data_IF_596780282488
#
_entry.id   IF_596780282488
#
_cell.length_a   1.000
_cell.length_b   1.000
_cell.length_c   1.000
_cell.angle_alpha   90.00
_cell.angle_beta   90.00
_cell.angle_gamma   90.00
#
_symmetry.space_group_name_H-M   'P 1'
#
loop_
_entity.id
_entity.type
_entity.pdbx_description
1 polymer ?
#
# COMPACT_ATOMS: atom_id res chain seq x y z
N UNK A 1 24.87 -21.45 30.87
CA UNK A 1 24.19 -22.84 32.12
C UNK A 1 24.17 -23.90 30.60
N UNK A 2 24.11 -25.20 30.68
CA UNK A 2 23.89 -25.54 29.65
C UNK A 2 22.29 -25.82 29.83
N UNK A 3 21.33 -26.13 28.48
CA UNK A 3 20.04 -26.66 28.89
C UNK A 3 20.18 -28.20 29.32
N UNK A 4 19.74 -28.65 30.57
CA UNK A 4 19.88 -30.31 30.26
C UNK A 4 18.94 -31.08 29.38
N UNK A 5 19.87 -31.72 28.55
CA UNK A 5 19.09 -32.28 27.03
C UNK A 5 18.86 -33.90 27.58
N UNK A 6 17.64 -34.55 27.91
CA UNK A 6 17.02 -35.61 27.28
C UNK A 6 17.01 -36.45 26.22
N UNK A 7 17.47 -37.09 25.24
CA UNK A 7 17.26 -37.57 24.54
C UNK A 7 16.66 -38.80 24.40
N UNK A 8 14.94 -38.52 23.99
CA UNK A 8 14.58 -40.20 24.10
C UNK A 8 14.46 -41.45 23.33
N UNK A 9 15.17 -42.13 23.79
CA UNK A 9 15.49 -43.74 23.65
C UNK A 9 15.04 -44.36 22.18
N UNK A 10 13.44 -43.68 22.06
CA UNK A 10 12.63 -44.18 20.96
C UNK A 10 12.64 -43.61 19.67
N UNK A 11 13.17 -43.57 18.54
CA UNK A 11 13.26 -43.39 17.59
C UNK A 11 12.08 -43.32 16.60
N UNK A 12 10.76 -43.78 16.91
CA UNK A 12 9.75 -43.12 16.43
C UNK A 12 9.08 -42.09 16.89
N UNK A 13 9.55 -41.98 18.13
CA UNK A 13 9.02 -40.62 19.08
C UNK A 13 9.75 -39.01 18.33
N UNK A 14 11.43 -39.87 18.07
CA UNK A 14 11.85 -38.27 17.32
C UNK A 14 11.72 -38.17 16.40
N UNK A 15 11.49 -39.20 14.92
CA UNK A 15 10.52 -39.18 13.91
C UNK A 15 9.42 -37.86 14.28
N UNK A 16 8.73 -38.36 14.82
CA UNK A 16 7.28 -37.41 14.69
C UNK A 16 7.76 -36.22 15.29
N UNK A 17 8.42 -36.10 16.64
CA UNK A 17 8.76 -34.80 16.85
C UNK A 17 9.57 -33.90 15.88
N UNK A 18 10.79 -34.55 14.89
CA UNK A 18 10.77 -33.92 13.89
C UNK A 18 10.12 -33.47 12.62
N UNK A 19 8.90 -34.44 12.12
CA UNK A 19 7.90 -33.80 11.49
C UNK A 19 6.72 -32.85 12.10
N UNK A 20 6.53 -32.67 13.22
CA UNK A 20 6.31 -31.53 13.86
C UNK A 20 6.54 -30.26 13.67
N UNK A 21 7.96 -30.55 13.81
CA UNK A 21 8.67 -29.27 13.93
C UNK A 21 9.09 -28.79 11.75
N UNK A 22 8.75 -29.97 11.04
CA UNK A 22 9.24 -29.01 10.10
C UNK A 22 7.75 -28.56 9.53
N UNK A 23 6.38 -29.01 10.12
CA UNK A 23 4.66 -28.95 9.91
C UNK A 23 4.67 -27.14 10.44
N UNK A 24 5.69 -27.05 11.39
CA UNK A 24 5.64 -26.15 12.13
C UNK A 24 6.55 -24.71 11.43
N UNK A 25 8.05 -24.95 11.05
CA UNK A 25 8.37 -24.26 10.19
C UNK A 25 7.79 -24.10 8.49
N UNK A 26 6.85 -24.76 7.94
CA UNK A 26 6.02 -24.71 7.22
C UNK A 26 4.89 -23.90 7.04
N UNK A 27 4.22 -23.68 7.92
CA UNK A 27 3.15 -23.29 8.38
C UNK A 27 3.67 -21.52 8.52
N UNK A 28 4.67 -21.47 9.21
CA UNK A 28 5.41 -20.16 9.86
C UNK A 28 5.83 -19.41 8.53
N UNK A 29 6.37 -20.25 7.37
CA UNK A 29 7.11 -19.76 6.80
C UNK A 29 6.12 -19.53 5.56
N UNK A 30 5.27 -20.26 5.25
CA UNK A 30 3.50 -19.90 4.32
C UNK A 30 3.04 -18.35 5.12
N UNK A 31 2.99 -18.14 6.06
CA UNK A 31 2.23 -17.12 7.16
C UNK A 31 3.08 -15.85 6.81
N UNK A 32 4.60 -16.01 6.69
CA UNK A 32 5.64 -15.14 6.73
C UNK A 32 5.78 -14.39 4.78
N UNK A 33 5.74 -15.57 4.04
CA UNK A 33 5.48 -14.99 2.46
C UNK A 33 4.66 -14.22 2.22
N UNK A 34 3.13 -15.01 2.76
CA UNK A 34 2.26 -13.57 2.55
C UNK A 34 1.89 -12.33 2.61
N UNK A 35 3.26 -11.63 3.04
CA UNK A 35 3.48 -10.15 3.39
C UNK A 35 4.41 -9.35 2.49
N UNK A 36 4.20 -8.15 2.27
CA UNK A 36 5.02 -7.78 1.37
C UNK A 36 7.05 -7.55 1.85
N UNK A 37 6.72 -7.92 2.62
CA UNK A 37 7.87 -7.63 4.15
C UNK A 37 9.19 -8.77 3.35
N UNK A 38 8.17 -10.17 3.69
CA UNK A 38 8.64 -11.15 2.91
C UNK A 38 9.73 -11.10 1.93
N UNK A 39 11.42 -11.69 1.35
CA UNK A 39 11.89 -11.56 0.56
C UNK A 39 10.94 -12.70 -0.37
N UNK A 40 10.53 -13.75 0.14
CA UNK A 40 9.73 -14.73 -0.94
C UNK A 40 8.34 -14.22 -1.30
N UNK A 41 7.80 -13.30 -1.03
CA UNK A 41 6.06 -12.61 -1.03
C UNK A 41 6.44 -13.09 -2.70
N UNK A 42 5.82 -13.94 -3.22
CA UNK A 42 5.12 -13.78 -3.78
C UNK A 42 3.78 -13.53 -4.65
N UNK A 43 2.68 -12.88 -4.13
CA UNK A 43 1.48 -12.05 -4.48
C UNK A 43 0.31 -12.01 -3.23
N UNK A 44 -0.43 -11.49 -3.48
CA UNK A 44 -1.34 -10.63 -2.22
C UNK A 44 -2.02 -11.47 -1.73
N UNK A 45 -2.53 -12.12 -0.68
CA UNK A 45 -3.51 -13.22 -0.29
C UNK A 45 -4.36 -12.90 -0.62
N UNK A 46 -5.35 -11.94 -1.08
CA UNK A 46 -6.67 -11.46 -1.65
C UNK A 46 -6.56 -12.36 -2.90
N UNK A 47 -5.53 -12.45 -3.51
CA UNK A 47 -5.46 -13.11 -5.24
C UNK A 47 -5.20 -14.33 -5.30
N UNK A 48 -4.08 -14.70 -4.01
CA UNK A 48 -4.09 -16.01 -3.80
C UNK A 48 -5.12 -17.00 -3.82
N UNK A 49 -6.12 -16.02 -3.04
CA UNK A 49 -7.49 -17.13 -2.58
C UNK A 49 -8.45 -16.02 -3.41
N UNK A 50 -8.55 -15.92 -4.37
CA UNK A 50 -9.57 -15.18 -5.03
C UNK A 50 -10.66 -16.19 -5.32
N UNK A 51 -12.06 -15.70 -5.07
CA UNK A 51 -12.79 -16.40 -5.60
C UNK A 51 -13.18 -16.30 -7.19
N UNK A 52 -13.98 -17.50 -7.68
CA UNK A 52 -14.30 -17.61 -9.16
C UNK A 52 -15.25 -16.50 -9.05
N UNK A 53 -16.06 -15.89 -8.11
CA UNK A 53 -17.38 -14.96 -7.86
C UNK A 53 -16.60 -13.97 -8.47
N UNK A 54 -15.24 -13.27 -8.41
CA UNK A 54 -14.72 -12.06 -8.66
C UNK A 54 -15.29 -11.14 -7.18
N UNK A 55 -15.48 -11.62 -6.23
CA UNK A 55 -15.98 -10.74 -5.05
C UNK A 55 -14.55 -10.98 -4.00
N UNK A 56 -14.33 -9.79 -3.87
CA UNK A 56 -13.03 -9.17 -2.56
C UNK A 56 -13.76 -9.67 -1.11
N UNK A 57 -14.88 -9.34 -1.07
CA UNK A 57 -15.49 -9.78 -0.22
C UNK A 57 -15.16 -11.66 0.54
N UNK A 58 -15.53 -12.57 -0.56
CA UNK A 58 -15.73 -14.24 -0.49
C UNK A 58 -14.61 -13.78 -0.54
N UNK A 59 -13.61 -13.32 -1.39
CA UNK A 59 -11.90 -13.96 -1.30
C UNK A 59 -11.20 -13.84 -0.01
N UNK A 60 -11.68 -12.72 0.66
CA UNK A 60 -11.28 -12.36 1.98
C UNK A 60 -11.66 -13.12 2.91
N UNK A 61 -12.81 -13.72 3.06
CA UNK A 61 -13.33 -14.77 3.50
C UNK A 61 -12.42 -16.12 3.79
N UNK A 62 -12.26 -16.28 2.55
CA UNK A 62 -11.34 -18.04 2.02
C UNK A 62 -10.03 -17.18 2.92
N UNK A 63 -9.43 -16.40 2.93
CA UNK A 63 -8.19 -16.12 3.34
C UNK A 63 -8.02 -16.59 4.86
N UNK A 64 -9.62 -15.89 5.76
CA UNK A 64 -9.49 -15.56 6.83
C UNK A 64 -9.56 -17.14 7.45
N UNK A 65 -10.12 -17.93 6.61
CA UNK A 65 -10.58 -19.36 7.03
C UNK A 65 -9.32 -19.77 7.00
N UNK A 66 -7.98 -19.85 5.74
CA UNK A 66 -7.18 -20.51 5.71
C UNK A 66 -6.22 -19.99 7.03
N UNK A 67 -6.04 -18.56 7.10
CA UNK A 67 -5.26 -18.12 8.02
C UNK A 67 -5.65 -18.93 9.85
N UNK A 68 -7.18 -18.50 10.06
CA UNK A 68 -7.46 -19.17 10.75
C UNK A 68 -7.12 -21.09 11.16
N UNK A 69 -7.08 -21.72 10.03
CA UNK A 69 -6.72 -22.76 10.12
C UNK A 69 -5.71 -23.23 10.24
N UNK A 70 -4.71 -22.78 9.73
CA UNK A 70 -2.88 -22.57 9.80
C UNK A 70 -2.62 -21.96 10.73
N UNK A 71 -3.58 -21.21 12.27
CA UNK A 71 -3.01 -20.85 12.80
C UNK A 71 -3.66 -21.97 14.07
N UNK A 72 -4.80 -22.49 14.23
CA UNK A 72 -5.41 -23.94 14.77
C UNK A 72 -4.64 -24.81 14.61
N UNK A 73 -3.93 -25.36 13.40
CA UNK A 73 -3.23 -26.50 13.00
C UNK A 73 -1.33 -26.24 13.87
N UNK A 74 -1.03 -25.18 13.79
CA UNK A 74 0.53 -24.44 14.75
C UNK A 74 0.07 -24.78 16.09
N UNK A 75 -0.96 -24.01 16.53
CA UNK A 75 -1.35 -24.27 17.83
C UNK A 75 -1.72 -25.54 18.37
N UNK A 76 -1.89 -26.43 17.75
CA UNK A 76 -2.51 -27.74 17.85
C UNK A 76 -1.40 -28.98 17.88
N UNK A 77 -0.08 -28.59 17.16
CA UNK A 77 0.99 -28.80 17.01
C UNK A 77 2.33 -28.74 18.26
N UNK A 78 2.39 -27.22 18.34
CA UNK A 78 2.87 -26.85 19.25
C UNK A 78 2.42 -26.61 20.92
N UNK A 79 1.53 -27.14 21.08
CA UNK A 79 0.84 -28.12 22.44
C UNK A 79 0.86 -29.45 22.56
N UNK A 80 0.79 -30.00 21.33
CA UNK A 80 1.42 -31.25 21.25
C UNK A 80 2.91 -31.51 21.81
N UNK A 81 3.54 -30.71 21.29
CA UNK A 81 5.28 -30.86 21.51
C UNK A 81 5.22 -30.24 22.57
N UNK A 82 4.85 -29.32 23.24
CA UNK A 82 5.07 -29.40 24.83
C UNK A 82 4.92 -30.28 25.33
N UNK A 83 3.39 -30.94 25.49
CA UNK A 83 2.91 -32.12 25.74
C UNK A 83 4.26 -33.61 26.11
N UNK A 84 4.72 -33.69 24.94
CA UNK A 84 5.92 -34.71 24.56
C UNK A 84 7.18 -34.24 25.40
N UNK A 85 7.30 -32.97 25.47
CA UNK A 85 8.30 -32.66 25.86
C UNK A 85 8.39 -32.39 27.63
N UNK A 86 7.06 -31.97 27.95
CA UNK A 86 6.70 -32.14 29.52
C UNK A 86 6.79 -33.28 29.84
N UNK A 87 6.77 -34.39 29.08
CA UNK A 87 6.26 -36.04 29.69
C UNK A 87 8.00 -36.58 29.26
N UNK A 88 8.91 -36.09 28.62
CA UNK A 88 10.26 -36.48 28.56
C UNK A 88 11.02 -36.35 29.82
N UNK A 89 10.68 -34.74 30.26
CA UNK A 89 11.47 -33.96 31.16
C UNK A 89 10.49 -34.20 32.69
N UNK A 90 9.64 -35.14 32.55
CA UNK A 90 9.09 -35.36 34.14
C UNK A 90 8.63 -34.04 34.89
N UNK A 91 7.91 -32.97 34.06
CA UNK A 91 7.48 -31.70 34.43
C UNK A 91 6.13 -31.55 35.00
N UNK A 92 5.76 -32.53 34.41
CA UNK A 92 3.92 -32.40 34.57
C UNK A 92 2.97 -31.77 35.36
N UNK A 93 3.65 -31.83 36.60
CA UNK A 93 3.25 -31.07 37.39
C UNK A 93 3.77 -29.41 37.69
N UNK A 94 4.44 -29.14 36.72
CA UNK A 94 5.28 -27.73 36.90
C UNK A 94 4.55 -26.94 35.65
N UNK A 95 4.20 -27.49 34.61
CA UNK A 95 3.91 -26.94 33.38
C UNK A 95 2.69 -27.39 32.92
N UNK A 96 1.79 -26.54 31.86
CA UNK A 96 1.29 -27.03 31.18
C UNK A 96 1.59 -26.91 29.83
N UNK A 97 0.95 -27.94 28.80
CA UNK A 97 1.50 -28.22 27.88
C UNK A 97 0.84 -26.88 26.57
N UNK A 98 -0.36 -26.56 26.91
CA UNK A 98 -1.57 -25.50 26.25
C UNK A 98 -0.74 -24.18 26.03
N UNK A 99 -0.95 -23.64 24.49
CA UNK A 99 -0.49 -22.65 24.38
C UNK A 99 -1.83 -21.58 24.11
N UNK A 100 -1.47 -20.63 24.95
CA UNK A 100 -2.69 -19.18 24.86
C UNK A 100 -2.50 -18.85 22.94
N UNK A 101 -3.89 -18.19 22.88
CA UNK A 101 -4.40 -17.24 21.68
C UNK A 101 -3.07 -16.02 21.82
N UNK A 102 -2.83 -15.90 22.18
CA UNK A 102 -1.79 -14.66 22.79
C UNK A 102 -0.34 -15.09 22.19
N UNK A 103 0.01 -15.89 22.24
CA UNK A 103 1.36 -16.91 21.93
C UNK A 103 1.45 -17.13 20.63
N UNK A 104 0.43 -17.52 19.56
CA UNK A 104 0.55 -17.75 18.17
C UNK A 104 0.83 -16.41 17.30
N UNK A 105 2.19 -16.66 16.61
CA UNK A 105 2.78 -15.73 15.82
C UNK A 105 1.84 -15.78 14.58
N UNK A 106 1.27 -16.53 14.14
CA UNK A 106 0.63 -16.53 12.94
C UNK A 106 -0.53 -15.38 13.14
N UNK A 107 -0.67 -14.45 11.97
CA UNK A 107 -0.99 -13.12 11.91
C UNK A 107 -2.36 -13.68 11.53
N UNK A 108 -3.49 -13.05 12.50
CA UNK A 108 -5.14 -13.31 12.25
C UNK A 108 -5.56 -11.98 11.32
N UNK A 109 -6.41 -13.37 9.68
CA UNK A 109 -6.80 -11.86 8.74
C UNK A 109 -7.50 -10.72 9.69
N UNK A 110 -7.29 -9.64 9.15
CA UNK A 110 -8.13 -8.38 9.80
C UNK A 110 -8.10 -7.60 8.23
N UNK A 111 -9.69 -7.06 8.04
CA UNK A 111 -10.61 -6.62 7.38
C UNK A 111 -9.69 -5.49 6.64
N UNK A 112 -8.99 -4.95 7.39
CA UNK A 112 -8.98 -2.85 7.42
C UNK A 112 -7.49 -3.38 7.07
N UNK A 113 -6.90 -4.29 7.69
CA UNK A 113 -5.34 -4.48 7.40
C UNK A 113 -5.34 -4.98 6.00
N UNK A 114 -5.49 -5.49 5.39
CA UNK A 114 -5.72 -6.53 4.17
C UNK A 114 -5.57 -5.86 3.07
N UNK A 115 -7.03 -4.78 3.24
CA UNK A 115 -7.56 -3.90 2.61
C UNK A 115 -6.57 -2.81 2.57
N UNK A 116 -5.94 -2.50 3.37
CA UNK A 116 -4.56 -1.75 3.44
C UNK A 116 -3.15 -2.39 2.42
N UNK A 117 -2.92 -3.28 3.06
CA UNK A 117 -2.27 -4.50 2.05
C UNK A 117 -2.57 -3.86 0.94
N UNK A 118 -3.61 -4.78 0.60
CA UNK A 118 -4.10 -4.80 -1.22
C UNK A 118 -4.13 -3.46 -1.63
N UNK A 119 -4.15 -2.13 -1.26
CA UNK A 119 -4.27 -1.35 -1.85
C UNK A 119 -2.25 -0.58 -1.91
N UNK A 120 -1.63 -1.04 -1.00
CA UNK A 120 -0.11 -1.12 -0.96
C UNK A 120 0.12 -2.10 -2.10
N UNK A 121 -0.02 -3.00 -2.29
CA UNK A 121 0.35 -4.00 -3.03
C UNK A 121 -0.02 -3.49 -4.81
N UNK A 122 -0.76 -3.10 -5.06
CA UNK A 122 -1.72 -2.14 -6.17
C UNK A 122 -0.78 -1.26 -7.03
N UNK A 123 -0.34 0.10 -6.24
CA UNK A 123 0.45 1.05 -5.96
C UNK A 123 1.55 -0.02 -6.23
N UNK A 124 1.86 -0.66 -5.59
CA UNK A 124 3.25 -2.00 -6.22
C UNK A 124 3.37 -2.08 -7.34
N UNK A 125 1.74 -2.62 -8.22
CA UNK A 125 1.99 -2.86 -9.58
C UNK A 125 2.14 -1.91 -10.29
N UNK A 126 1.42 -0.56 -10.13
CA UNK A 126 1.23 0.68 -10.77
C UNK A 126 2.27 1.13 -10.87
N UNK A 127 3.64 0.92 -10.01
CA UNK A 127 4.95 1.35 -10.20
C UNK A 127 5.64 -0.22 -10.96
N UNK A 128 5.73 -1.19 -11.31
CA UNK A 128 6.04 -2.29 -11.69
C UNK A 128 6.86 -2.61 -10.65
N UNK A 129 6.82 -2.72 -9.37
CA UNK A 129 7.03 -3.22 -8.25
C UNK A 129 7.03 -4.53 -8.52
N UNK A 130 5.39 -4.94 -8.45
CA UNK A 130 4.86 -6.29 -8.51
C UNK A 130 4.28 -6.40 -10.46
N UNK A 131 3.99 -7.27 -10.74
CA UNK A 131 3.64 -8.14 -12.38
C UNK A 131 2.10 -8.57 -11.79
N UNK A 132 1.32 -8.74 -12.45
CA UNK A 132 0.24 -10.07 -12.14
C UNK A 132 0.51 -10.84 -13.13
N UNK A 133 1.74 -10.88 -13.69
CA UNK A 133 2.06 -11.95 -15.39
C UNK A 133 3.11 -12.82 -14.24
N UNK A 134 3.71 -12.24 -13.22
CA UNK A 134 4.96 -12.56 -12.77
C UNK A 134 5.12 -13.08 -11.35
N UNK A 135 5.33 -13.79 -11.03
CA UNK A 135 5.47 -13.99 -9.01
C UNK A 135 6.65 -13.68 -8.55
N UNK A 136 6.28 -12.89 -7.45
CA UNK A 136 7.34 -12.19 -6.54
C UNK A 136 7.92 -10.61 -7.09
N UNK A 137 8.84 -10.01 -6.73
CA UNK A 137 9.44 -9.26 -6.78
C UNK A 137 9.79 -8.93 -8.32
N UNK A 138 9.39 -8.05 -9.21
CA UNK A 138 9.47 -7.85 -10.70
C UNK A 138 10.60 -7.14 -10.71
N UNK A 139 10.66 -5.98 -10.37
CA UNK A 139 11.79 -4.78 -10.50
C UNK A 139 11.54 -3.60 -9.01
N UNK A 140 12.84 -3.63 -8.43
CA UNK A 140 13.56 -2.86 -7.35
C UNK A 140 14.91 -2.43 -7.88
N UNK A 141 14.98 -1.84 -9.14
CA UNK A 141 16.48 -1.33 -9.43
C UNK A 141 16.80 -2.15 -10.94
N UNK A 142 17.85 -1.72 -11.57
CA UNK A 142 18.67 -2.00 -12.88
C UNK A 142 17.74 -1.67 -14.17
N UNK A 143 17.59 -2.25 -14.79
CA UNK A 143 16.93 -2.16 -16.32
C UNK A 143 15.72 -1.96 -16.53
N UNK A 144 14.64 -1.19 -16.89
CA UNK A 144 13.34 -1.64 -16.04
C UNK A 144 12.65 -1.88 -17.40
N UNK A 145 12.29 -2.93 -17.70
CA UNK A 145 11.59 -3.42 -18.71
C UNK A 145 9.62 -3.84 -18.91
N UNK A 146 8.88 -2.57 -19.69
CA UNK A 146 7.30 -2.80 -19.87
C UNK A 146 6.96 -3.94 -20.10
N UNK A 147 7.55 -4.97 -21.32
CA UNK A 147 6.99 -6.04 -21.82
C UNK A 147 6.46 -6.76 -20.37
N UNK A 148 6.96 -7.15 -19.01
CA UNK A 148 6.85 -7.62 -18.14
C UNK A 148 5.23 -7.42 -17.19
N UNK A 149 4.54 -6.28 -17.71
CA UNK A 149 3.23 -6.19 -17.21
C UNK A 149 2.11 -6.08 -18.12
N UNK A 150 1.67 -6.86 -18.87
CA UNK A 150 0.55 -7.20 -20.31
C UNK A 150 -0.91 -7.10 -19.29
N UNK A 151 -0.71 -7.98 -18.33
CA UNK A 151 -2.11 -7.87 -17.53
C UNK A 151 -2.74 -6.60 -17.14
N UNK A 152 -1.39 -5.82 -16.40
CA UNK A 152 -1.94 -4.65 -16.06
C UNK A 152 -0.83 -3.92 -15.80
N UNK A 153 -0.86 -2.44 -17.08
CA UNK A 153 0.47 -1.84 -17.39
C UNK A 153 1.12 -1.15 -16.45
N UNK A 154 2.09 -0.33 -15.97
CA UNK A 154 2.72 -0.05 -15.53
C UNK A 154 2.81 1.46 -15.62
N UNK A 155 2.52 2.18 -14.31
CA UNK A 155 2.91 3.96 -15.11
C UNK A 155 3.70 3.77 -15.56
N UNK A 156 3.75 5.64 -16.77
CA UNK A 156 5.03 4.66 -17.61
C UNK A 156 5.64 5.87 -17.21
N UNK A 157 5.73 7.12 -16.54
CA UNK A 157 6.77 8.19 -16.01
C UNK A 157 7.46 8.18 -14.69
N UNK A 158 6.53 6.91 -14.32
CA UNK A 158 6.75 6.99 -12.67
C UNK A 158 6.12 7.71 -11.51
N UNK A 159 5.30 8.29 -12.18
CA UNK A 159 4.00 9.86 -11.46
C UNK A 159 2.95 9.68 -11.11
N UNK A 160 2.66 9.40 -10.38
CA UNK A 160 0.90 8.82 -9.82
C UNK A 160 0.68 10.38 -9.05
N UNK A 161 -0.26 10.55 -9.79
CA UNK A 161 -1.00 12.28 -8.72
C UNK A 161 -1.54 11.93 -7.71
N UNK A 162 -1.94 12.46 -6.55
CA UNK A 162 -2.76 11.99 -5.42
C UNK A 162 -3.70 13.92 -5.36
N UNK A 163 -4.78 14.07 -6.01
CA UNK A 163 -5.23 15.18 -5.65
C UNK A 163 -6.60 15.33 -5.60
N UNK A 164 -7.37 15.87 -5.07
CA UNK A 164 -8.59 16.21 -4.19
C UNK A 164 -9.43 15.58 -5.22
N UNK A 165 -9.50 16.21 -6.58
CA UNK A 165 -10.20 15.92 -7.78
C UNK A 165 -9.12 15.21 -8.78
N UNK A 166 -10.13 14.36 -10.05
CA UNK A 166 -10.14 14.20 -10.89
C UNK A 166 -9.20 14.96 -11.90
N UNK A 167 -8.05 15.54 -11.67
CA UNK A 167 -7.35 16.34 -12.94
C UNK A 167 -6.95 15.79 -14.36
N UNK A 168 -6.15 14.89 -13.57
CA UNK A 168 -5.40 13.58 -14.60
C UNK A 168 -6.12 11.99 -14.77
N UNK A 169 -6.20 11.56 -16.14
CA UNK A 169 -7.00 10.61 -16.63
C UNK A 169 -6.54 9.20 -16.04
N UNK A 170 -4.92 9.34 -15.48
CA UNK A 170 -4.18 7.96 -15.22
C UNK A 170 -4.28 8.61 -13.53
N UNK A 171 -4.72 9.34 -12.86
CA UNK A 171 -4.31 9.48 -11.32
C UNK A 171 -4.46 8.03 -10.51
N UNK A 172 -4.21 7.95 -9.41
CA UNK A 172 -3.36 7.17 -8.39
C UNK A 172 -5.17 5.99 -8.40
N UNK A 173 -6.32 7.14 -8.24
CA UNK A 173 -7.86 6.47 -8.00
C UNK A 173 -8.19 5.99 -9.30
N UNK A 174 -7.90 6.41 -10.56
CA UNK A 174 -8.41 5.66 -11.75
C UNK A 174 -7.60 4.52 -11.68
N UNK A 175 -6.22 4.43 -11.14
CA UNK A 175 -5.61 2.96 -11.90
C UNK A 175 -5.82 2.52 -10.68
N UNK A 176 -6.48 2.72 -9.58
CA UNK A 176 -6.95 1.63 -8.23
C UNK A 176 -7.88 0.72 -9.00
N UNK A 177 -8.91 1.96 -9.68
CA UNK A 177 -10.06 1.11 -10.08
C UNK A 177 -9.67 0.12 -10.86
N UNK A 178 -9.13 0.36 -12.18
CA UNK A 178 -8.63 -0.44 -13.37
C UNK A 178 -7.74 -1.40 -12.70
N UNK A 179 -6.92 -1.46 -11.38
CA UNK A 179 -5.88 -2.52 -10.92
C UNK A 179 -7.45 -3.78 -10.38
N UNK A 180 -8.51 -3.28 -9.49
CA UNK A 180 -9.79 -3.65 -8.85
C UNK A 180 -10.25 -4.83 -10.53
N UNK A 181 -10.81 -3.86 -11.11
CA UNK A 181 -11.48 -4.41 -12.62
C UNK A 181 -11.06 -5.72 -13.14
N UNK A 182 -9.29 -5.43 -12.94
CA UNK A 182 -8.43 -6.14 -14.05
C UNK A 182 -8.55 -7.50 -13.16
N UNK A 183 -8.20 -7.38 -11.59
CA UNK A 183 -7.96 -8.77 -10.82
C UNK A 183 -9.48 -9.29 -10.23
N UNK A 184 -10.09 -8.59 -10.18
CA UNK A 184 -11.65 -9.14 -10.10
C UNK A 184 -12.76 -9.42 -10.89
N UNK A 185 -12.81 -8.59 -11.99
CA UNK A 185 -13.81 -8.08 -12.99
C UNK A 185 -14.48 -7.02 -13.09
N UNK A 186 -14.85 -6.97 -13.86
CA UNK A 186 -15.80 -5.24 -13.89
C UNK A 186 -17.03 -5.79 -13.61
N UNK A 187 -18.26 -6.90 -13.47
CA UNK A 187 -19.36 -7.13 -13.67
C UNK A 187 -19.77 -7.46 -11.47
N UNK A 188 -18.30 -7.09 -10.84
CA UNK A 188 -18.27 -6.88 -9.37
C UNK A 188 -17.47 -5.75 -9.13
N UNK A 189 -17.14 -4.85 -9.80
CA UNK A 189 -16.26 -3.90 -9.47
C UNK A 189 -16.99 -2.71 -8.33
N UNK A 190 -17.73 -2.59 -9.09
CA UNK A 190 -18.84 -1.83 -8.07
C UNK A 190 -19.01 -2.25 -6.54
N UNK A 191 -19.49 -3.21 -6.40
CA UNK A 191 -19.38 -4.57 -5.18
C UNK A 191 -18.24 -4.31 -4.48
N UNK A 192 -16.88 -4.55 -4.74
CA UNK A 192 -15.60 -4.41 -4.59
C UNK A 192 -15.27 -3.08 -4.09
N UNK A 193 -15.20 -2.34 -4.90
CA UNK A 193 -15.22 -0.22 -4.31
C UNK A 193 -15.96 -0.07 -3.19
N UNK A 194 -17.17 -0.63 -3.08
CA UNK A 194 -17.91 -0.49 -2.33
C UNK A 194 -17.60 -1.18 -0.65
N UNK A 195 -16.80 -2.01 -1.27
CA UNK A 195 -16.34 -3.51 0.61
C UNK A 195 -15.29 -2.31 0.43
N UNK A 196 -14.26 -1.91 -0.14
CA UNK A 196 -13.22 -1.44 -0.03
C UNK A 196 -13.15 -0.13 1.10
N UNK A 197 -14.00 0.90 -0.14
CA UNK A 197 -14.39 1.75 0.61
C UNK A 197 -15.00 2.15 2.13
N UNK A 198 -16.11 0.94 2.30
CA UNK A 198 -16.60 0.69 3.77
C UNK A 198 -15.62 0.59 4.76
N UNK A 199 -14.24 0.32 4.19
CA UNK A 199 -13.25 -0.79 4.75
C UNK A 199 -12.14 0.51 5.49
N UNK A 200 -12.16 1.26 4.72
CA UNK A 200 -11.27 2.19 4.65
C UNK A 200 -12.45 3.42 5.45
N UNK A 201 -13.68 3.43 6.01
CA UNK A 201 -14.26 4.08 6.78
C UNK A 201 -14.61 5.45 5.78
N UNK A 202 -15.34 4.96 4.60
CA UNK A 202 -16.13 5.64 3.84
C UNK A 202 -17.59 6.29 5.17
N UNK A 203 -17.46 7.59 4.93
CA UNK A 203 -18.47 8.27 5.39
C UNK A 203 -19.93 8.17 4.45
N UNK A 204 -21.13 8.11 4.99
CA UNK A 204 -22.19 8.13 4.36
C UNK A 204 -22.36 9.57 3.35
N UNK A 205 -21.55 10.53 3.36
CA UNK A 205 -21.70 11.67 2.41
C UNK A 205 -20.68 11.56 1.26
N UNK A 206 -19.86 10.31 1.23
CA UNK A 206 -18.82 10.20 0.03
C UNK A 206 -18.89 9.04 -0.27
N UNK A 207 -19.26 8.97 -2.04
CA UNK A 207 -18.96 8.04 -2.75
C UNK A 207 -18.16 6.83 -2.18
N UNK A 208 -17.95 5.46 -2.81
CA UNK A 208 -16.63 4.89 -2.61
C UNK A 208 -15.30 5.48 -3.21
N UNK A 209 -15.21 5.85 -4.86
CA UNK A 209 -14.01 6.52 -5.07
C UNK A 209 -13.93 7.99 -4.58
N UNK A 210 -14.61 8.41 -3.50
CA UNK A 210 -14.09 9.88 -2.87
C UNK A 210 -13.66 9.32 -1.37
N UNK A 211 -14.25 8.12 -0.65
CA UNK A 211 -13.44 7.58 0.01
C UNK A 211 -11.94 7.19 0.02
N UNK A 212 -11.81 6.12 -1.19
CA UNK A 212 -10.86 5.71 -1.58
C UNK A 212 -9.39 6.89 -1.81
N UNK A 213 -10.20 8.37 -2.73
CA UNK A 213 -9.26 8.90 -2.97
C UNK A 213 -9.10 9.65 -1.63
N UNK A 214 -9.49 10.06 -0.97
CA UNK A 214 -9.53 10.67 1.01
C UNK A 214 -8.32 9.43 1.31
N UNK A 215 -8.43 8.62 1.39
CA UNK A 215 -7.54 7.64 1.87
C UNK A 215 -5.56 7.73 1.17
N UNK A 216 -5.87 7.78 0.12
CA UNK A 216 -4.57 7.72 -0.70
C UNK A 216 -3.84 9.32 -0.11
N UNK A 217 -5.11 10.48 0.01
CA UNK A 217 -4.69 12.06 0.10
C UNK A 217 -3.89 11.94 1.63
N UNK A 218 -4.93 11.02 2.75
CA UNK A 218 -4.38 11.45 4.13
C UNK A 218 -3.57 10.44 4.83
N UNK A 219 -3.82 9.06 4.55
CA UNK A 219 -3.66 8.00 5.61
C UNK A 219 -2.43 7.06 4.75
N UNK A 220 -2.47 7.32 3.49
CA UNK A 220 -1.78 6.01 2.26
C UNK A 220 -0.60 6.15 2.85
N UNK A 221 0.35 7.55 2.91
CA UNK A 221 1.61 7.62 3.15
C UNK A 221 1.64 7.13 4.26
N UNK A 222 1.00 7.41 5.43
CA UNK A 222 0.98 7.41 6.89
C UNK A 222 1.10 5.89 6.79
N UNK A 223 0.55 5.07 6.72
CA UNK A 223 0.75 3.26 7.07
C UNK A 223 1.82 3.17 6.09
N UNK A 224 1.95 3.55 4.72
CA UNK A 224 3.25 3.42 4.14
C UNK A 224 4.66 3.61 4.76
N UNK A 225 4.75 5.05 5.80
CA UNK A 225 5.62 5.13 6.27
C UNK A 225 5.70 3.86 7.68
N UNK A 226 4.73 3.31 8.15
CA UNK A 226 4.48 2.54 9.16
C UNK A 226 5.13 1.26 8.86
N UNK A 227 4.94 0.74 7.76
CA UNK A 227 5.03 -0.66 7.21
C UNK A 227 6.56 -0.66 7.33
N UNK A 228 7.65 0.59 6.76
CA UNK A 228 8.54 0.68 6.34
C UNK A 228 9.25 1.18 7.21
N UNK A 229 9.49 1.42 8.35
CA UNK A 229 9.89 1.87 9.25
C UNK A 229 10.45 3.32 9.28
N UNK A 230 9.75 3.94 8.47
CA UNK A 230 10.31 5.99 8.25
C UNK A 230 10.89 5.69 7.13
N UNK A 231 11.30 4.42 6.23
CA UNK A 231 12.28 4.43 5.04
C UNK A 231 11.53 4.10 4.03
N UNK A 232 10.58 4.87 3.16
CA UNK A 232 9.47 4.59 2.46
C UNK A 232 10.48 4.57 0.97
N UNK A 233 9.55 3.65 0.49
CA UNK A 233 10.48 3.19 -1.25
C UNK A 233 9.49 4.19 -2.08
N UNK A 234 7.67 4.13 -1.69
CA UNK A 234 6.99 5.44 -2.70
C UNK A 234 7.06 6.71 -1.85
N UNK A 235 7.85 7.68 -2.49
CA UNK A 235 8.17 8.82 -2.01
C UNK A 235 7.29 9.93 -2.33
N UNK A 236 6.28 10.35 -1.28
CA UNK A 236 5.47 11.52 -1.73
C UNK A 236 5.94 13.02 -1.80
N UNK A 237 6.29 13.61 -2.61
CA UNK A 237 6.34 14.39 -3.49
C UNK A 237 5.03 15.66 -3.13
N UNK A 238 5.32 16.60 -2.06
CA UNK A 238 3.68 17.24 -2.17
C UNK A 238 4.15 18.67 -2.08
N UNK A 239 3.26 20.05 -2.31
CA UNK A 239 3.41 21.51 -2.25
C UNK A 239 2.98 21.62 -0.79
N UNK A 240 2.19 20.90 0.31
CA UNK A 240 2.40 21.26 1.41
C UNK A 240 0.85 20.92 2.25
N UNK A 241 -0.08 21.82 3.03
CA UNK A 241 -1.24 22.08 3.32
C UNK A 241 -2.24 21.74 2.53
N UNK A 242 -2.40 22.67 1.62
CA UNK A 242 -3.51 22.62 1.20
C UNK A 242 -3.11 21.52 -0.42
N UNK A 243 -2.45 20.42 -0.24
CA UNK A 243 -1.97 19.78 -0.97
C UNK A 243 -2.13 19.83 -2.46
N UNK A 244 -2.37 21.27 -2.88
CA UNK A 244 -2.21 21.90 -4.07
C UNK A 244 -1.96 20.96 -5.02
N UNK A 245 -0.44 20.43 -5.00
CA UNK A 245 -0.50 19.06 -5.63
C UNK A 245 0.65 18.17 -5.11
N UNK A 246 0.28 16.98 -4.96
CA UNK A 246 1.29 15.71 -4.52
C UNK A 246 1.02 14.71 -5.62
N UNK A 247 2.87 13.93 -5.38
CA UNK A 247 2.57 12.66 -6.32
C UNK A 247 3.50 11.36 -5.54
N UNK A 248 2.73 10.53 -6.20
CA UNK A 248 3.91 9.30 -5.41
C UNK A 248 4.84 8.87 -6.55
N UNK A 249 6.23 8.67 -6.35
CA UNK A 249 7.40 8.53 -6.95
C UNK A 249 7.60 7.16 -6.59
N UNK A 250 7.77 5.93 -7.53
CA UNK A 250 8.93 4.59 -6.84
C UNK A 250 10.37 4.95 -6.86
N UNK A 251 11.02 5.24 -5.65
CA UNK A 251 12.49 5.37 -5.77
C UNK A 251 13.23 4.72 -6.55
N UNK A 252 12.83 3.46 -6.52
CA UNK A 252 13.55 2.36 -7.31
C UNK A 252 13.59 2.83 -9.61
N UNK A 253 12.70 3.91 -9.71
CA UNK A 253 12.54 4.36 -10.69
C UNK A 253 12.69 5.69 -10.68
N UNK A 254 13.09 6.35 -9.99
CA UNK A 254 13.94 7.45 -10.10
C UNK A 254 14.73 7.57 -11.16
N UNK A 255 14.83 9.06 -11.73
CA UNK A 255 16.15 9.26 -12.69
C UNK A 255 15.77 10.76 -12.75
N UNK A 256 16.99 11.78 -13.10
CA UNK A 256 17.38 13.16 -13.24
C UNK A 256 16.68 13.46 -13.75
N UNK A 257 15.64 13.23 -14.08
CA UNK A 257 14.44 14.08 -15.55
C UNK A 257 13.21 13.94 -14.48
N UNK A 258 13.05 13.20 -13.69
CA UNK A 258 11.80 13.26 -12.70
C UNK A 258 11.67 14.14 -12.25
N UNK A 259 12.23 15.00 -11.69
CA UNK A 259 11.54 16.32 -11.69
C UNK A 259 11.04 17.33 -12.48
N UNK A 260 11.87 17.27 -13.38
CA UNK A 260 11.18 18.23 -14.82
C UNK A 260 10.36 17.93 -15.16
N UNK A 261 9.97 16.08 -15.42
CA UNK A 261 8.48 16.17 -15.59
C UNK A 261 7.18 16.07 -14.67
N UNK A 262 7.14 15.85 -13.59
CA UNK A 262 6.45 16.66 -12.34
C UNK A 262 6.45 17.89 -12.93
N UNK A 263 7.10 18.64 -12.94
CA UNK A 263 7.61 20.27 -13.08
C UNK A 263 6.64 20.52 -14.40
N UNK A 264 6.79 19.94 -15.64
CA UNK A 264 6.05 20.25 -17.18
C UNK A 264 5.06 19.52 -17.16
N UNK A 265 4.92 18.39 -16.60
CA UNK A 265 3.59 17.62 -17.41
C UNK A 265 2.55 17.56 -16.45
N UNK A 266 3.10 17.97 -15.22
CA UNK A 266 2.44 18.51 -13.70
C UNK A 266 1.36 19.23 -13.94
N UNK A 267 2.59 19.92 -12.81
CA UNK A 267 2.58 20.89 -12.13
C UNK A 267 2.36 22.33 -13.39
N UNK A 268 2.60 22.20 -14.33
CA UNK A 268 2.47 23.69 -15.44
C UNK A 268 1.22 23.28 -15.87
N UNK A 269 0.83 21.95 -15.99
CA UNK A 269 -0.95 21.71 -16.74
C UNK A 269 -2.24 21.99 -15.44
N UNK A 270 -1.29 21.54 -14.21
CA UNK A 270 -2.60 21.95 -12.86
C UNK A 270 -2.49 23.89 -12.44
N UNK A 271 -1.72 24.62 -12.78
CA UNK A 271 -1.65 25.75 -13.05
C UNK A 271 -2.38 26.42 -14.03
N UNK A 272 -2.50 25.95 -15.13
CA UNK A 272 -3.67 26.29 -16.17
C UNK A 272 -5.25 25.51 -15.86
N UNK A 273 -5.32 24.44 -15.17
CA UNK A 273 -6.02 23.88 -14.66
C UNK A 273 -7.03 24.96 -14.04
N UNK A 274 -6.29 25.58 -12.44
CA UNK A 274 -7.02 26.20 -12.08
C UNK A 274 -6.80 27.84 -12.57
N UNK A 275 -6.44 28.05 -13.16
CA UNK A 275 -6.45 29.38 -13.83
C UNK A 275 -8.07 29.43 -14.72
N UNK A 276 -8.43 28.57 -15.16
CA UNK A 276 -9.21 27.96 -15.83
C UNK A 276 -10.41 28.17 -15.19
N UNK A 277 -10.77 27.00 -13.49
CA UNK A 277 -11.37 27.22 -13.01
C UNK A 277 -11.84 28.86 -11.81
N UNK A 278 -10.46 29.20 -11.81
CA UNK A 278 -10.96 30.53 -10.96
C UNK A 278 -11.64 31.75 -11.77
N UNK A 279 -11.40 31.54 -12.96
CA UNK A 279 -12.20 32.05 -14.02
C UNK A 279 -13.66 31.75 -14.36
N UNK A 280 -13.80 30.14 -14.32
CA UNK A 280 -15.04 30.50 -13.94
C UNK A 280 -16.32 30.22 -12.97
N UNK A 281 -15.22 30.43 -11.43
CA UNK A 281 -16.02 30.81 -10.39
C UNK A 281 -16.32 32.52 -10.38
N UNK A 282 -15.24 33.27 -11.30
CA UNK A 282 -15.49 34.46 -11.14
C UNK A 282 -16.67 34.57 -11.80
N UNK A 283 -16.80 34.22 -13.07
CA UNK A 283 -17.83 34.33 -14.25
C UNK A 283 -19.18 34.24 -13.41
N UNK A 284 -19.12 33.09 -12.80
CA UNK A 284 -20.68 32.42 -11.76
C UNK A 284 -20.98 33.66 -10.81
N UNK A 285 -19.72 34.11 -9.95
CA UNK A 285 -19.92 35.07 -9.06
C UNK A 285 -20.50 36.57 -9.46
N UNK A 286 -19.89 37.06 -10.58
CA UNK A 286 -20.20 38.33 -11.54
C UNK A 286 -21.38 38.48 -12.35
N UNK A 287 -22.13 36.91 -12.97
CA UNK A 287 -22.96 36.52 -13.92
C UNK A 287 -24.40 36.72 -13.21
N UNK A 288 -24.37 37.24 -11.83
CA UNK A 288 -26.15 37.13 -11.23
C UNK A 288 -26.47 36.05 -11.17
N UNK A 289 -25.90 34.81 -10.86
CA UNK A 289 -26.32 33.51 -10.33
C UNK A 289 -27.33 33.35 -9.04
N UNK A 290 -28.01 32.53 -8.47
CA UNK A 290 -28.81 32.58 -7.37
C UNK A 290 -28.04 32.97 -6.50
N UNK A 291 -28.38 33.15 -5.51
CA UNK A 291 -27.37 33.79 -3.83
C UNK A 291 -26.84 32.82 -3.59
N UNK A 292 -27.39 31.40 -3.70
CA UNK A 292 -26.59 30.09 -3.15
C UNK A 292 -25.98 29.85 -4.39
N UNK A 293 -25.55 29.92 -5.62
CA UNK A 293 -24.93 29.52 -6.33
C UNK A 293 -23.74 30.33 -6.23
N UNK A 294 -23.71 31.81 -5.72
CA UNK A 294 -22.37 32.51 -5.40
C UNK A 294 -21.96 32.62 -4.45
N UNK A 295 -22.82 31.65 -3.35
CA UNK A 295 -21.93 31.67 -2.28
C UNK A 295 -21.36 30.52 -2.17
N UNK A 296 -21.80 29.61 -2.72
CA UNK A 296 -20.90 28.07 -2.97
C UNK A 296 -19.72 28.87 -3.70
N UNK A 297 -19.87 29.60 -5.06
CA UNK A 297 -19.12 29.68 -6.03
C UNK A 297 -17.34 30.29 -5.10
N UNK A 298 -17.89 31.69 -4.24
CA UNK A 298 -17.03 31.87 -3.09
C UNK A 298 -16.72 31.66 -2.50
N UNK A 299 -16.74 30.65 -1.92
CA UNK A 299 -16.40 29.31 -1.10
C UNK A 299 -15.10 28.35 -1.94
N UNK A 300 -15.53 27.81 -2.83
CA UNK A 300 -15.02 27.19 -3.38
C UNK A 300 -13.52 28.07 -4.06
N UNK A 301 -13.65 29.22 -4.58
CA UNK A 301 -12.66 30.55 -4.90
C UNK A 301 -11.74 30.37 -3.97
N UNK A 302 -12.15 30.63 -2.61
CA UNK A 302 -11.29 31.01 -1.43
C UNK A 302 -10.39 29.76 -1.53
N UNK A 303 -10.70 28.61 -1.31
CA UNK A 303 -9.79 27.50 -1.56
C UNK A 303 -9.12 27.46 -2.42
N UNK A 304 -9.58 27.09 -3.88
CA UNK A 304 -8.80 27.23 -5.13
C UNK A 304 -7.75 28.48 -5.48
N UNK A 305 -7.85 29.85 -4.34
CA UNK A 305 -6.69 30.64 -4.84
C UNK A 305 -5.29 30.50 -3.45
N UNK A 306 -6.23 29.76 -2.24
CA UNK A 306 -4.69 28.63 -1.57
C UNK A 306 -4.36 27.81 -2.09
N UNK A 307 -5.24 27.10 -3.33
CA UNK A 307 -3.93 26.06 -3.94
C UNK A 307 -3.18 26.67 -5.17
N UNK A 308 -3.64 27.62 -5.62
CA UNK A 308 -2.78 28.12 -6.47
C UNK A 308 -1.71 29.08 -5.97
N UNK A 309 -2.16 29.63 -4.67
CA UNK A 309 -0.88 30.18 -3.76
C UNK A 309 0.32 29.04 -3.62
N UNK A 310 0.13 28.41 -2.70
CA UNK A 310 0.74 27.04 -2.64
C UNK A 310 1.21 26.30 -3.77
N UNK A 311 0.67 26.09 -4.98
CA UNK A 311 1.30 25.55 -6.56
C UNK A 311 2.02 26.77 -6.98
N UNK A 312 1.78 27.97 -6.87
CA UNK A 312 3.28 28.52 -7.22
C UNK A 312 4.69 28.80 -6.38
N UNK A 313 4.51 28.93 -5.02
CA UNK A 313 5.31 28.62 -4.03
C UNK A 313 5.88 27.32 -4.57
N UNK A 314 4.99 26.09 -4.54
CA UNK A 314 6.14 24.92 -4.62
C UNK A 314 6.64 24.79 -6.16
N UNK A 315 6.58 25.24 -7.56
CA UNK A 315 6.75 25.73 -8.21
C UNK A 315 8.10 25.88 -8.72
N UNK A 316 8.20 27.36 -7.62
CA UNK A 316 9.22 27.83 -7.41
C UNK A 316 10.65 26.48 -7.01
N UNK A 317 10.32 26.19 -6.23
CA UNK A 317 10.87 25.22 -5.90
C UNK A 317 11.67 23.73 -6.20
N UNK A 318 10.66 23.57 -7.09
CA UNK A 318 10.14 22.46 -7.56
C UNK A 318 11.65 22.75 -8.85
N UNK A 319 11.51 24.17 -9.77
CA UNK A 319 12.16 24.33 -10.49
C UNK A 319 13.41 24.71 -10.18
N UNK A 320 13.62 24.98 -9.30
CA UNK A 320 15.35 25.24 -8.70
C UNK A 320 16.13 24.02 -8.84
N UNK A 321 15.47 22.89 -7.93
CA UNK A 321 16.03 21.73 -8.05
C UNK A 321 15.93 20.53 -9.38
N UNK A 322 14.91 20.99 -9.75
CA UNK A 322 14.86 20.33 -11.24
C UNK A 322 15.92 20.48 -12.41
N UNK A 323 16.58 21.75 -12.33
CA UNK A 323 17.83 22.40 -12.87
C UNK A 323 19.39 21.77 -12.50
N UNK A 324 18.84 21.25 -11.08
CA UNK A 324 20.43 20.34 -10.54
C UNK A 324 20.18 18.84 -11.09
N UNK A 325 19.25 18.65 -11.57
CA UNK A 325 19.16 17.34 -11.95
C UNK A 325 19.66 16.24 -11.25
N UNK A 326 19.20 16.12 -9.79
CA UNK A 326 19.75 15.12 -8.80
C UNK A 326 19.39 13.92 -9.39
N UNK A 327 20.68 13.12 -8.76
CA UNK A 327 20.77 11.77 -8.86
C UNK A 327 20.97 11.35 -7.38
N UNK A 328 20.27 9.62 -7.68
CA UNK A 328 19.77 9.40 -6.73
C UNK A 328 21.00 7.97 -6.46
N UNK A 329 21.66 7.08 -5.54
CA UNK A 329 22.15 6.20 -5.16
C UNK A 329 21.67 5.43 -4.65
N UNK A 330 20.74 4.08 -5.19
CA UNK A 330 19.99 2.92 -4.08
C UNK A 330 20.81 2.71 -3.30
N UNK A 331 22.22 2.72 -3.04
CA UNK A 331 23.67 2.34 -2.16
C UNK A 331 23.87 2.72 -0.96
N UNK A 332 23.29 4.55 -0.76
CA UNK A 332 23.57 5.20 0.07
C UNK A 332 22.72 5.08 1.14
N UNK A 333 21.25 4.13 0.54
CA UNK A 333 19.84 4.36 1.46
C UNK A 333 18.94 5.41 1.35
N UNK A 334 17.67 4.99 1.90
CA UNK A 334 16.58 6.13 2.00
C UNK A 334 16.96 6.85 2.70
N UNK A 335 17.98 7.26 4.05
CA UNK A 335 17.54 8.69 4.43
C UNK A 335 18.60 9.63 3.70
N UNK A 336 19.71 9.39 2.97
CA UNK A 336 20.49 10.45 2.68
C UNK A 336 20.06 10.48 0.79
N UNK A 337 19.49 9.64 0.26
CA UNK A 337 18.68 9.89 -0.72
C UNK A 337 17.82 11.12 -0.85
N UNK A 338 16.37 10.45 0.61
CA UNK A 338 15.60 11.34 1.09
C UNK A 338 15.78 12.65 0.85
N UNK A 339 16.92 13.01 1.78
CA UNK A 339 17.40 14.35 2.38
C UNK A 339 18.06 15.53 1.18
N UNK A 340 18.36 14.67 0.00
CA UNK A 340 18.17 15.34 -1.20
C UNK A 340 17.77 16.28 -1.78
N UNK A 341 15.84 15.80 -1.53
CA UNK A 341 15.16 16.36 -1.95
C UNK A 341 14.12 17.56 -0.45
N UNK A 342 14.84 17.90 0.17
CA UNK A 342 14.11 18.98 1.26
C UNK A 342 13.33 19.91 0.89
N UNK A 343 12.24 20.03 1.10
CA UNK A 343 10.73 21.19 1.00
C UNK A 343 10.30 20.44 -0.59
N UNK A 344 10.39 19.42 -0.95
CA UNK A 344 9.43 18.73 -2.20
C UNK A 344 8.68 17.07 -1.13
N UNK A 345 9.71 17.48 -0.66
CA UNK A 345 8.86 15.71 0.11
C UNK A 345 8.41 15.92 1.29
N UNK A 346 7.08 15.03 1.39
CA UNK A 346 6.18 14.80 2.83
C UNK A 346 7.66 14.68 3.70
N UNK A 347 7.13 14.69 4.96
CA UNK A 347 7.82 14.29 6.36
C UNK A 347 7.77 13.21 6.73
N UNK A 348 8.71 12.54 7.18
CA UNK A 348 8.65 11.10 7.78
C UNK A 348 8.38 10.75 9.16
N UNK A 349 7.79 11.80 9.96
CA UNK A 349 7.68 12.18 11.07
C UNK A 349 8.49 12.39 12.45
#
# INVERSE_FOLDING_TARGET
MAIPVEFPNDTNLTEYVIAMCKKCIEISKDDWDSFEISWDFATHPLLRFKCDDGRLGSSFERWSLYAEAQRNELKEIETQMNSILIECYGLENELIPYISDGDITIRKAEREQDIKTLVSYAVGCMFGRYSLDEEGLVFAGGNFDPERYKTFTVDRDNILPILSDAYFEDDIVSRFVDFVKVTFGEETLTENLEFIADTLGKKDSETPREAIRRYFLNDFFKDHLQTYKKKPIYWLFTSGKQKAFNCLIYMHRYDKTTLSRIRTDYVHELQMRYDAEKKSLLSIIEGGGTAREVSAAKKELKTLELKIAELKEYEEVLHHMADQQIEIDLDDGVDVNYAKFEGLLAKRG
#
